data_IF_045735347372
#
_entry.id   IF_045735347372
#
_cell.length_a   1.000
_cell.length_b   1.000
_cell.length_c   1.000
_cell.angle_alpha   90.00
_cell.angle_beta   90.00
_cell.angle_gamma   90.00
#
_symmetry.space_group_name_H-M   'P 1'
#
loop_
_entity.id
_entity.type
_entity.pdbx_description
1 polymer ?
#
# COMPACT_ATOMS: atom_id res chain seq x y z
N UNK A 1 1.61 14.24 -1.58
CA UNK A 1 2.34 12.96 -2.15
C UNK A 1 2.08 12.79 -3.38
N UNK A 2 0.19 12.69 -3.01
CA UNK A 2 -0.60 12.68 -4.58
C UNK A 2 -0.52 13.43 -5.71
N UNK A 3 -0.58 14.58 -5.32
CA UNK A 3 -0.88 15.96 -6.10
C UNK A 3 0.88 16.55 -6.68
N UNK A 4 1.69 16.08 -5.21
CA UNK A 4 3.06 16.32 -6.02
C UNK A 4 3.82 15.69 -5.40
N UNK A 5 4.14 14.60 -6.09
CA UNK A 5 4.84 13.48 -5.28
C UNK A 5 6.32 14.08 -5.72
N UNK A 6 7.24 13.48 -5.02
CA UNK A 6 8.70 14.26 -4.50
C UNK A 6 9.26 13.05 -5.36
N UNK A 7 10.82 13.31 -5.91
CA UNK A 7 11.65 12.50 -6.45
C UNK A 7 11.84 11.18 -5.70
N UNK A 8 11.46 10.38 -7.18
CA UNK A 8 11.25 9.04 -7.12
C UNK A 8 10.12 8.33 -6.45
N UNK A 9 9.20 9.00 -5.95
CA UNK A 9 7.57 8.58 -5.56
C UNK A 9 6.76 8.52 -6.86
N UNK A 10 7.59 7.52 -8.05
CA UNK A 10 6.99 6.87 -9.27
C UNK A 10 5.92 5.94 -9.60
N UNK A 11 5.37 5.49 -8.45
CA UNK A 11 4.35 4.01 -7.99
C UNK A 11 3.31 4.71 -8.40
N UNK A 12 2.37 4.21 -8.79
CA UNK A 12 0.74 3.88 -8.84
C UNK A 12 -0.21 4.10 -7.44
N UNK A 13 -0.49 5.10 -6.83
CA UNK A 13 -0.83 5.71 -5.56
C UNK A 13 -2.36 5.63 -5.75
N UNK A 14 -3.10 5.51 -6.60
CA UNK A 14 -4.63 5.29 -7.10
C UNK A 14 -5.15 7.03 -6.00
N UNK A 15 -4.61 7.91 -6.86
CA UNK A 15 -5.07 8.95 -6.05
C UNK A 15 -6.45 9.58 -6.36
N UNK A 16 -7.15 10.46 -5.23
CA UNK A 16 -8.38 10.83 -5.17
C UNK A 16 -9.58 9.52 -5.52
N UNK A 17 -9.38 8.91 -6.20
CA UNK A 17 -10.63 7.74 -6.77
C UNK A 17 -10.29 6.40 -6.76
N UNK A 18 -10.99 5.62 -5.92
CA UNK A 18 -11.08 4.52 -5.56
C UNK A 18 -11.47 3.57 -6.98
N UNK A 19 -10.35 3.02 -7.55
CA UNK A 19 -10.52 2.03 -8.60
C UNK A 19 -10.37 0.64 -8.39
N UNK A 20 -11.64 -0.08 -8.69
CA UNK A 20 -11.87 -1.65 -8.83
C UNK A 20 -10.91 -2.43 -9.24
N UNK A 21 -10.31 -3.54 -8.89
CA UNK A 21 -9.02 -4.05 -8.74
C UNK A 21 -9.10 -5.15 -8.35
N UNK A 22 -9.15 -6.53 -9.06
CA UNK A 22 -9.03 -7.74 -8.34
C UNK A 22 -8.03 -7.88 -7.29
N UNK A 23 -7.96 -8.22 -6.26
CA UNK A 23 -6.55 -8.19 -5.54
C UNK A 23 -6.77 -9.56 -4.63
N UNK A 24 -5.80 -10.41 -4.75
CA UNK A 24 -5.75 -11.85 -3.88
C UNK A 24 -5.18 -12.14 -3.20
N UNK A 25 -3.81 -11.25 -2.79
CA UNK A 25 -3.10 -10.73 -2.25
C UNK A 25 -2.57 -9.39 -1.24
N UNK A 26 -2.84 -8.78 -0.09
CA UNK A 26 -2.70 -7.27 0.25
C UNK A 26 -1.34 -7.29 1.12
N UNK A 27 -0.46 -6.34 0.96
CA UNK A 27 0.13 -6.28 2.23
C UNK A 27 0.01 -5.06 2.63
N UNK A 28 0.02 -4.80 4.04
CA UNK A 28 -0.16 -3.99 4.92
C UNK A 28 1.56 -3.36 5.91
N UNK A 29 1.86 -2.38 5.32
CA UNK A 29 3.39 -1.69 6.62
C UNK A 29 2.62 -0.49 7.07
N UNK A 30 3.63 -0.94 8.42
CA UNK A 30 4.00 -0.03 9.48
C UNK A 30 5.43 0.03 9.45
N UNK A 31 5.95 1.77 9.53
CA UNK A 31 6.94 2.14 10.19
C UNK A 31 6.99 3.24 10.78
N UNK A 32 7.09 2.57 12.10
CA UNK A 32 7.26 3.59 13.27
C UNK A 32 8.27 4.34 13.81
N UNK A 33 7.94 5.20 14.10
CA UNK A 33 8.92 6.37 15.37
C UNK A 33 10.19 5.33 16.28
N UNK A 34 10.82 5.34 16.09
CA UNK A 34 12.27 4.65 17.06
C UNK A 34 12.47 3.42 15.94
N UNK A 35 12.22 2.90 15.32
CA UNK A 35 12.56 1.77 14.55
C UNK A 35 11.45 0.52 14.14
N UNK A 36 10.44 0.90 14.85
CA UNK A 36 9.72 -0.24 14.57
C UNK A 36 9.25 -0.74 13.36
N UNK A 37 9.64 -1.69 12.42
CA UNK A 37 8.46 -2.01 11.18
C UNK A 37 8.05 -2.74 11.74
N UNK A 38 7.03 -3.31 10.72
CA UNK A 38 6.35 -4.52 10.69
C UNK A 38 5.07 -4.55 9.50
N UNK A 39 5.23 -5.61 8.84
CA UNK A 39 4.46 -6.01 7.86
C UNK A 39 3.20 -7.12 7.88
N UNK A 40 2.00 -6.73 7.37
CA UNK A 40 0.84 -7.70 7.62
C UNK A 40 0.62 -8.18 6.34
N UNK A 41 1.12 -9.69 5.58
CA UNK A 41 0.32 -10.48 4.71
C UNK A 41 -0.91 -10.87 4.79
N UNK A 42 -2.07 -10.50 3.66
CA UNK A 42 -3.35 -11.38 3.78
C UNK A 42 -3.54 -11.93 2.19
N UNK A 43 -4.15 -13.27 2.18
CA UNK A 43 -5.08 -13.51 1.22
C UNK A 43 -6.13 -13.66 0.90
N UNK A 44 -7.03 -14.17 0.23
CA UNK A 44 -7.94 -14.31 -0.07
C UNK A 44 -7.95 -15.49 0.30
N UNK A 45 -8.98 -15.67 1.24
CA UNK A 45 -9.64 -17.26 1.84
C UNK A 45 -10.15 -17.80 0.62
N UNK A 46 -9.67 -19.22 0.61
CA UNK A 46 -9.94 -20.61 0.23
C UNK A 46 -10.20 -21.35 0.91
N UNK A 47 -11.61 -22.14 0.61
CA UNK A 47 -11.58 -23.35 1.64
C UNK A 47 -10.61 -24.74 1.18
#
# INVERSE_FOLDING_TARGET
NLDEPSEGCDLDFVPHEARRMPIDVVLSNSFGFGGTNGSLVFRRFAE
#
